data_IF_735558834108
#
_entry.id   IF_735558834108
#
_cell.length_a   1.000
_cell.length_b   1.000
_cell.length_c   1.000
_cell.angle_alpha   90.00
_cell.angle_beta   90.00
_cell.angle_gamma   90.00
#
_symmetry.space_group_name_H-M   'P 1'
#
loop_
_entity.id
_entity.type
_entity.pdbx_description
1 polymer ?
#
# COMPACT_ATOMS: atom_id res chain seq x y z
N UNK A 1 22.84 1.17 31.88
CA UNK A 1 22.15 0.01 31.45
C UNK A 1 22.00 -0.57 30.10
N UNK A 2 23.32 -1.56 29.61
CA UNK A 2 22.88 -1.82 28.44
C UNK A 2 21.89 -2.85 28.02
N UNK A 3 20.75 -2.55 27.43
CA UNK A 3 19.82 -3.20 26.80
C UNK A 3 20.35 -3.96 25.24
N UNK A 4 20.79 -5.30 25.42
CA UNK A 4 20.82 -6.08 24.32
C UNK A 4 20.19 -6.51 23.90
N UNK A 5 19.57 -5.80 22.87
CA UNK A 5 18.71 -6.58 21.74
C UNK A 5 19.02 -7.80 21.40
N UNK A 6 19.33 -9.41 21.67
CA UNK A 6 19.34 -10.04 21.12
C UNK A 6 18.33 -10.57 19.83
N UNK A 7 18.65 -10.01 18.72
CA UNK A 7 17.81 -10.34 17.53
C UNK A 7 17.89 -11.98 16.71
N UNK A 8 17.18 -12.86 17.45
CA UNK A 8 16.89 -13.63 17.10
C UNK A 8 17.06 -14.20 15.33
N UNK A 9 17.94 -13.85 14.59
CA UNK A 9 17.70 -14.24 13.15
C UNK A 9 16.79 -15.29 12.93
N UNK A 10 15.82 -15.56 12.10
CA UNK A 10 15.08 -16.69 11.30
C UNK A 10 16.10 -17.31 10.50
N UNK A 11 16.19 -18.17 10.59
CA UNK A 11 16.73 -18.85 9.11
C UNK A 11 15.88 -19.27 7.90
N UNK A 12 15.88 -19.32 6.99
CA UNK A 12 14.88 -19.79 6.52
C UNK A 12 15.46 -20.71 4.98
N UNK A 13 15.49 -21.91 5.13
CA UNK A 13 16.03 -23.05 4.28
C UNK A 13 15.30 -23.23 2.83
N UNK A 14 15.67 -23.12 1.91
CA UNK A 14 14.58 -23.67 0.35
C UNK A 14 15.64 -24.87 0.36
N UNK A 15 14.85 -25.87 0.05
CA UNK A 15 15.13 -26.71 -0.95
C UNK A 15 14.75 -27.14 -2.06
N UNK A 16 15.98 -27.05 -3.06
CA UNK A 16 15.66 -27.25 -4.25
C UNK A 16 16.30 -28.59 -4.73
N UNK A 17 15.65 -29.16 -5.40
CA UNK A 17 15.76 -30.78 -5.92
C UNK A 17 16.53 -30.69 -7.87
N UNK A 18 17.69 -31.43 -7.82
CA UNK A 18 18.23 -31.31 -9.43
C UNK A 18 18.11 -32.52 -9.84
N UNK A 19 17.98 -32.92 -10.82
CA UNK A 19 18.12 -33.72 -11.71
C UNK A 19 19.85 -33.98 -12.12
N UNK A 20 20.45 -34.89 -11.95
CA UNK A 20 22.20 -34.88 -12.19
C UNK A 20 22.22 -36.00 -12.89
N UNK A 21 22.85 -36.02 -14.12
CA UNK A 21 23.28 -37.31 -15.04
C UNK A 21 24.39 -37.64 -14.21
N UNK A 22 24.80 -39.19 -13.90
CA UNK A 22 26.18 -39.27 -13.66
C UNK A 22 26.46 -39.80 -14.72
N UNK A 23 27.86 -40.14 -14.82
CA UNK A 23 28.79 -40.79 -15.64
C UNK A 23 28.75 -42.10 -16.38
N UNK A 24 27.70 -43.00 -15.69
CA UNK A 24 27.25 -44.08 -15.88
C UNK A 24 25.63 -44.07 -16.25
N UNK A 25 25.38 -42.55 -16.60
CA UNK A 25 24.34 -42.55 -17.25
C UNK A 25 23.06 -42.46 -16.42
N UNK A 26 23.24 -42.76 -14.77
CA UNK A 26 21.75 -42.77 -14.28
C UNK A 26 21.66 -41.19 -13.97
N UNK A 27 20.47 -41.35 -13.47
CA UNK A 27 19.66 -39.98 -12.91
C UNK A 27 19.51 -39.63 -11.46
N UNK A 28 20.34 -39.09 -11.03
CA UNK A 28 19.71 -38.87 -9.75
C UNK A 28 19.79 -37.23 -8.87
N UNK A 29 18.60 -37.96 -8.31
CA UNK A 29 17.96 -36.46 -7.59
C UNK A 29 19.35 -35.69 -6.91
N UNK A 30 20.04 -34.80 -7.03
CA UNK A 30 20.94 -33.55 -5.31
C UNK A 30 19.95 -32.88 -4.68
N UNK A 31 20.12 -32.74 -3.54
CA UNK A 31 19.18 -31.61 -2.96
C UNK A 31 20.13 -30.83 -2.99
N UNK A 32 20.38 -29.22 -3.17
CA UNK A 32 20.29 -28.16 -2.64
C UNK A 32 20.30 -27.56 -1.68
N UNK A 33 20.77 -27.25 -0.29
CA UNK A 33 19.87 -26.60 0.78
C UNK A 33 21.21 -25.39 0.72
N UNK A 34 19.71 -24.20 0.39
CA UNK A 34 20.33 -22.67 0.33
C UNK A 34 20.06 -22.31 1.61
N UNK A 35 20.77 -21.99 2.75
CA UNK A 35 20.31 -21.23 3.67
C UNK A 35 20.25 -19.23 3.40
N UNK A 36 19.43 -19.33 3.77
CA UNK A 36 18.86 -17.69 3.33
C UNK A 36 18.94 -17.30 4.46
N UNK A 37 19.71 -16.11 5.18
CA UNK A 37 19.02 -15.65 6.00
C UNK A 37 17.86 -14.37 5.74
N UNK A 38 16.79 -14.82 6.64
CA UNK A 38 15.87 -13.59 6.45
C UNK A 38 16.68 -12.41 6.78
N UNK A 39 16.87 -11.63 5.80
CA UNK A 39 16.92 -10.28 6.33
C UNK A 39 15.92 -9.67 6.65
N UNK A 40 15.35 -9.56 8.05
CA UNK A 40 14.66 -8.53 8.92
C UNK A 40 14.02 -7.48 8.47
N UNK A 41 13.37 -7.18 7.10
CA UNK A 41 13.08 -5.77 6.89
C UNK A 41 12.99 -4.68 8.35
N UNK A 42 14.23 -3.43 8.17
CA UNK A 42 13.83 -2.61 9.35
C UNK A 42 12.75 -1.65 8.76
N UNK A 43 12.66 -1.60 7.84
CA UNK A 43 11.73 -0.93 7.30
C UNK A 43 10.07 -1.06 7.94
N UNK A 44 9.90 -0.70 9.10
CA UNK A 44 8.82 -0.75 9.59
C UNK A 44 7.52 0.08 9.26
N UNK A 45 6.45 0.14 8.62
CA UNK A 45 5.80 1.37 8.79
C UNK A 45 6.26 2.07 7.13
N UNK A 46 6.87 1.54 6.02
CA UNK A 46 7.04 2.11 4.97
C UNK A 46 5.72 2.15 3.72
N UNK A 47 5.74 3.49 3.53
CA UNK A 47 4.61 3.57 2.22
C UNK A 47 5.15 3.49 1.14
N UNK A 48 4.65 2.34 -0.23
CA UNK A 48 5.67 2.03 -1.37
C UNK A 48 3.68 3.49 -2.56
N UNK A 49 5.22 4.61 -2.42
CA UNK A 49 4.42 6.03 -3.40
C UNK A 49 5.04 5.62 -4.85
N UNK A 50 4.07 6.04 -5.57
CA UNK A 50 4.38 5.79 -7.76
C UNK A 50 4.55 7.51 -8.00
N UNK A 51 5.70 7.95 -8.15
CA UNK A 51 6.25 9.41 -8.01
C UNK A 51 5.04 10.47 -8.76
N UNK A 52 5.28 9.53 -9.94
CA UNK A 52 4.70 10.04 -10.95
C UNK A 52 3.57 10.17 -11.10
N UNK A 53 2.44 9.87 -10.28
CA UNK A 53 1.02 10.02 -10.10
C UNK A 53 0.60 11.61 -9.40
N UNK A 54 1.72 11.04 -8.07
CA UNK A 54 1.47 11.86 -6.83
C UNK A 54 2.22 13.81 -7.46
N UNK A 55 3.35 13.50 -8.30
CA UNK A 55 4.10 14.78 -8.79
C UNK A 55 2.57 15.50 -9.36
N UNK A 56 2.19 15.00 -10.49
CA UNK A 56 1.18 15.81 -11.64
C UNK A 56 -0.18 16.10 -10.82
N UNK A 57 -0.75 15.26 -9.62
CA UNK A 57 -1.57 16.07 -8.88
C UNK A 57 -1.41 16.90 -8.07
N UNK A 58 0.24 17.20 -7.61
CA UNK A 58 0.45 18.44 -6.77
C UNK A 58 0.72 19.55 -7.58
N UNK A 59 1.03 19.21 -8.71
CA UNK A 59 1.55 20.45 -9.58
C UNK A 59 -0.17 21.09 -10.34
N UNK A 60 -0.99 20.43 -10.36
CA UNK A 60 -2.52 20.96 -10.86
C UNK A 60 -3.14 21.14 -9.40
N UNK A 61 -2.80 20.85 -8.74
CA UNK A 61 -3.92 21.19 -7.22
C UNK A 61 -3.76 21.99 -6.11
N UNK A 62 -4.71 22.30 -5.76
CA UNK A 62 -4.48 23.94 -4.45
C UNK A 62 -3.97 22.87 -2.90
N UNK A 63 -3.54 23.86 -2.03
CA UNK A 63 -3.00 23.53 -0.70
C UNK A 63 -4.37 22.29 0.07
N UNK A 64 -5.59 22.73 -0.09
CA UNK A 64 -6.75 22.27 0.77
C UNK A 64 -6.70 20.42 -0.05
N UNK A 65 -6.72 20.43 -1.04
CA UNK A 65 -6.66 19.00 -1.73
C UNK A 65 -5.50 17.96 -1.03
N UNK A 66 -3.91 18.69 -1.02
CA UNK A 66 -3.12 17.82 -0.42
C UNK A 66 -3.16 18.03 0.61
N UNK A 67 -3.77 18.70 1.70
CA UNK A 67 -3.64 18.64 3.09
C UNK A 67 -4.84 17.42 3.05
N UNK A 68 -6.11 17.58 2.36
CA UNK A 68 -6.89 16.40 2.84
C UNK A 68 -6.19 14.99 2.18
N UNK A 69 -5.68 14.96 1.37
CA UNK A 69 -4.83 13.88 0.66
C UNK A 69 -4.27 13.42 1.81
N UNK A 70 -2.98 13.89 2.36
CA UNK A 70 -2.21 13.91 3.49
C UNK A 70 -3.24 13.02 4.62
N UNK A 71 -4.13 13.96 5.14
CA UNK A 71 -4.70 13.23 6.22
C UNK A 71 -4.93 11.60 5.80
N UNK A 72 -5.92 11.58 4.34
CA UNK A 72 -6.27 10.07 4.10
C UNK A 72 -5.17 9.17 4.62
N UNK A 73 -3.84 9.56 4.10
CA UNK A 73 -2.67 9.20 3.82
C UNK A 73 -2.21 8.27 5.31
N UNK A 74 -2.26 9.64 6.18
CA UNK A 74 -2.36 8.69 7.89
C UNK A 74 -3.27 8.57 8.21
N UNK A 75 -4.51 8.32 8.25
CA UNK A 75 -5.44 7.40 8.45
C UNK A 75 -6.40 5.86 7.98
N UNK A 76 -5.33 6.00 6.50
CA UNK A 76 -5.38 4.65 6.27
C UNK A 76 -4.77 3.33 6.35
N UNK A 77 -5.66 2.60 6.84
CA UNK A 77 -5.42 1.10 7.16
C UNK A 77 -4.76 0.52 6.10
N UNK A 78 -3.98 -0.70 6.23
CA UNK A 78 -3.28 -1.68 5.48
C UNK A 78 -4.18 -2.24 4.62
N UNK A 79 -5.33 -1.70 4.00
CA UNK A 79 -6.32 -1.96 2.76
C UNK A 79 -6.59 -0.53 2.10
N UNK A 80 -6.00 0.31 2.29
CA UNK A 80 -5.98 1.38 1.79
C UNK A 80 -7.23 1.99 2.21
N UNK A 81 -7.67 1.17 3.04
CA UNK A 81 -9.32 2.38 3.56
C UNK A 81 -9.14 2.94 4.89
N UNK A 82 -10.49 4.23 4.60
CA UNK A 82 -10.31 5.20 5.62
C UNK A 82 -11.94 5.16 5.82
N UNK A 83 -12.68 4.98 7.41
CA UNK A 83 -13.40 4.45 7.49
C UNK A 83 -14.42 5.60 8.04
N UNK A 84 -14.08 6.95 7.66
CA UNK A 84 -14.24 8.34 8.50
C UNK A 84 -15.35 8.89 7.59
N UNK A 85 -16.46 9.76 7.77
CA UNK A 85 -17.56 10.29 7.60
C UNK A 85 -16.88 11.77 6.53
N UNK A 86 -17.32 11.77 5.75
CA UNK A 86 -16.89 13.79 5.49
C UNK A 86 -17.04 15.00 6.32
N UNK A 87 -17.99 14.57 7.39
CA UNK A 87 -17.77 15.41 9.15
C UNK A 87 -17.08 15.14 9.56
N UNK A 88 -16.82 13.92 9.79
CA UNK A 88 -15.69 13.70 11.24
C UNK A 88 -14.13 14.10 10.43
N UNK A 89 -13.89 14.18 9.48
CA UNK A 89 -13.50 14.21 8.62
C UNK A 89 -12.81 16.07 9.00
N UNK A 90 -13.64 16.86 8.70
CA UNK A 90 -13.87 17.96 8.72
C UNK A 90 -13.67 19.05 10.31
N UNK A 91 -14.35 17.96 10.84
CA UNK A 91 -14.01 18.12 12.10
C UNK A 91 -12.67 17.87 12.90
N UNK A 92 -12.07 17.21 12.57
CA UNK A 92 -10.56 16.67 12.77
C UNK A 92 -10.17 17.45 12.61
N UNK A 93 -10.12 17.91 11.16
CA UNK A 93 -8.93 18.49 10.28
C UNK A 93 -9.29 20.39 10.53
N UNK A 94 -10.44 20.63 11.13
CA UNK A 94 -10.97 21.97 11.35
C UNK A 94 -11.05 22.71 10.31
N UNK A 95 -11.48 22.08 9.09
CA UNK A 95 -11.70 22.85 7.85
C UNK A 95 -13.55 22.93 7.00
N UNK A 96 -13.61 23.67 6.61
CA UNK A 96 -15.44 23.39 6.66
C UNK A 96 -15.34 22.33 5.49
N UNK A 97 -16.95 21.81 6.06
CA UNK A 97 -17.35 20.44 5.53
C UNK A 97 -17.79 20.92 3.63
N UNK A 98 -17.99 21.93 3.29
CA UNK A 98 -17.74 22.09 1.61
C UNK A 98 -16.78 22.21 1.08
N UNK A 99 -15.79 22.70 1.82
CA UNK A 99 -14.21 22.72 1.29
C UNK A 99 -13.81 20.93 1.37
N UNK A 100 -14.12 19.99 2.28
CA UNK A 100 -13.82 18.61 2.41
C UNK A 100 -14.52 17.88 1.22
N UNK A 101 -15.63 18.08 1.03
CA UNK A 101 -16.64 17.98 -0.41
C UNK A 101 -15.64 18.27 -1.70
N UNK A 102 -15.39 19.08 -1.87
CA UNK A 102 -14.81 19.17 -2.82
C UNK A 102 -13.39 18.90 -3.00
N UNK A 103 -12.78 18.90 -2.14
CA UNK A 103 -11.62 18.41 -2.43
C UNK A 103 -11.33 16.47 -2.53
N UNK A 104 -12.55 15.80 -1.61
CA UNK A 104 -13.04 14.64 -2.08
C UNK A 104 -12.87 14.31 -3.54
N UNK A 105 -14.22 15.28 -4.13
CA UNK A 105 -14.63 15.51 -5.18
C UNK A 105 -13.20 15.03 -6.62
N UNK A 106 -12.72 16.64 -6.07
CA UNK A 106 -11.15 16.84 -6.70
C UNK A 106 -9.89 15.49 -7.20
N UNK A 107 -10.06 14.49 -5.58
CA UNK A 107 -9.38 13.37 -5.41
C UNK A 107 -9.95 12.80 -6.24
N UNK A 108 -10.70 12.34 -6.29
CA UNK A 108 -11.84 11.45 -6.50
C UNK A 108 -12.15 11.38 -8.73
N UNK A 109 -11.72 12.63 -9.32
CA UNK A 109 -11.75 12.62 -10.58
C UNK A 109 -10.18 12.46 -11.07
N UNK A 110 -9.68 12.44 -10.08
CA UNK A 110 -7.72 12.13 -10.40
C UNK A 110 -8.12 10.55 -10.03
N UNK A 111 -8.89 9.96 -9.87
CA UNK A 111 -8.81 8.69 -9.46
C UNK A 111 -7.66 7.93 -8.36
N UNK A 112 -7.87 9.14 -7.87
CA UNK A 112 -7.11 8.87 -6.52
C UNK A 112 -7.60 8.33 -5.27
N UNK A 113 -9.00 8.32 -5.19
CA UNK A 113 -9.70 7.84 -4.37
C UNK A 113 -10.87 7.54 -5.20
N UNK A 114 -11.80 5.99 -4.16
CA UNK A 114 -13.07 5.61 -4.45
C UNK A 114 -13.66 5.81 -3.27
N UNK A 115 -14.84 6.21 -3.22
CA UNK A 115 -15.83 6.22 -2.12
C UNK A 115 -17.03 5.38 -2.09
N UNK A 116 -16.97 4.42 -1.81
CA UNK A 116 -18.70 3.26 -1.86
C UNK A 116 -18.62 3.09 -0.29
N UNK A 117 -20.08 3.23 -0.15
CA UNK A 117 -20.30 2.94 1.45
C UNK A 117 -20.44 3.18 2.51
N UNK A 118 -19.71 4.68 2.11
CA UNK A 118 -19.11 5.55 3.02
C UNK A 118 -17.57 4.82 3.71
N UNK A 119 -17.08 4.12 2.83
CA UNK A 119 -15.47 3.80 2.81
C UNK A 119 -15.06 4.58 1.48
N UNK A 120 -14.06 5.16 2.11
CA UNK A 120 -13.04 6.00 1.03
C UNK A 120 -12.13 4.43 1.17
N UNK A 121 -11.61 4.17 -0.11
CA UNK A 121 -10.37 3.84 -0.72
C UNK A 121 -9.40 4.77 -1.62
N UNK A 122 -8.58 4.44 -1.02
CA UNK A 122 -7.05 5.40 -1.48
C UNK A 122 -6.62 4.41 -2.62
N UNK A 123 -6.33 4.96 -3.88
CA UNK A 123 -5.79 3.84 -5.31
C UNK A 123 -4.57 3.16 -5.16
N UNK A 124 -4.45 1.87 -5.14
CA UNK A 124 -3.48 1.44 -4.78
C UNK A 124 -2.42 1.43 -6.28
N UNK A 125 -2.49 2.13 -7.02
CA UNK A 125 -1.61 2.90 -8.41
C UNK A 125 -0.94 3.74 -7.97
N UNK A 126 -1.39 4.47 -6.75
CA UNK A 126 -0.71 5.67 -6.49
C UNK A 126 0.13 5.26 -5.06
N UNK A 127 -0.45 4.59 -4.26
CA UNK A 127 0.38 4.29 -2.89
C UNK A 127 -0.07 2.91 -2.37
N UNK A 128 0.80 2.04 -1.57
CA UNK A 128 -0.08 1.41 -1.00
C UNK A 128 1.08 1.01 0.45
N UNK A 129 0.07 0.43 1.43
CA UNK A 129 0.89 0.14 2.47
C UNK A 129 1.47 -1.22 2.70
N UNK A 130 2.90 -1.47 2.33
CA UNK A 130 3.67 -2.77 2.71
C UNK A 130 4.31 -3.69 1.36
N UNK A 131 4.05 -4.92 1.26
CA UNK A 131 4.57 -5.21 -0.22
C UNK A 131 3.72 -5.19 -1.03
N UNK A 132 4.54 -5.84 -2.15
CA UNK A 132 4.35 -5.94 -4.09
C UNK A 132 2.96 -6.94 -4.21
N UNK A 133 2.75 -8.22 -3.00
CA UNK A 133 1.77 -9.05 -3.46
C UNK A 133 0.27 -8.21 -2.69
N UNK A 134 0.49 -7.72 -1.63
CA UNK A 134 -0.58 -7.04 -0.73
C UNK A 134 -0.81 -5.92 -2.23
N UNK A 135 -0.23 -5.52 -2.72
CA UNK A 135 -0.83 -4.46 -4.11
C UNK A 135 -1.26 -4.90 -4.62
N UNK A 136 -1.10 -6.10 -5.49
CA UNK A 136 -2.21 -6.75 -6.68
C UNK A 136 -4.11 -7.13 -5.38
N UNK A 137 -3.61 -7.68 -4.84
CA UNK A 137 -4.91 -7.88 -3.77
C UNK A 137 -6.04 -6.68 -3.61
N UNK A 138 -5.11 -5.86 -3.20
CA UNK A 138 -6.15 -4.34 -3.08
C UNK A 138 -6.30 -3.99 -3.97
N UNK A 139 -5.50 -4.07 -5.46
CA UNK A 139 -5.71 -3.14 -6.91
C UNK A 139 -6.87 -3.76 -7.31
N UNK A 140 -7.29 -5.48 -7.47
CA UNK A 140 -7.62 -5.87 -7.87
C UNK A 140 -9.41 -5.56 -7.12
N UNK A 141 -9.03 -5.22 -5.68
CA UNK A 141 -10.57 -4.98 -5.33
C UNK A 141 -11.17 -3.35 -5.23
N UNK A 142 -10.09 -2.43 -5.33
CA UNK A 142 -10.14 -1.19 -5.97
C UNK A 142 -10.89 -1.37 -7.31
N UNK A 143 -10.38 -1.88 -8.63
CA UNK A 143 -11.11 -1.81 -9.81
C UNK A 143 -12.37 -2.55 -9.64
N UNK A 144 -12.73 -2.94 -8.28
CA UNK A 144 -14.53 -3.68 -8.61
C UNK A 144 -15.41 -2.70 -7.80
N UNK A 145 -14.73 -1.61 -7.30
CA UNK A 145 -15.24 -0.48 -6.99
C UNK A 145 -15.59 0.07 -8.00
N UNK A 146 -17.28 1.20 -8.14
CA UNK A 146 -17.77 2.30 -8.92
C UNK A 146 -16.98 3.06 -8.85
N UNK A 147 -16.30 3.88 -9.94
CA UNK A 147 -15.96 5.04 -9.71
C UNK A 147 -17.01 6.27 -9.80
N UNK A 148 -16.55 6.91 -8.60
CA UNK A 148 -16.52 7.97 -7.67
C UNK A 148 -17.66 9.09 -8.80
N UNK A 149 -19.10 8.56 -8.67
CA UNK A 149 -19.97 9.82 -9.55
C UNK A 149 -19.74 10.84 -8.82
N UNK A 150 -19.39 12.22 -9.03
CA UNK A 150 -19.12 13.52 -8.52
C UNK A 150 -20.40 13.74 -7.31
N UNK A 151 -19.71 13.87 -6.48
CA UNK A 151 -20.71 14.34 -5.04
C UNK A 151 -21.65 15.50 -5.73
N UNK A 152 -22.86 15.51 -5.46
CA UNK A 152 -24.31 16.45 -5.88
C UNK A 152 -24.05 17.57 -4.50
#
# INVERSE_FOLDING_TARGET
>A
MKIENTVKQKMIYRTKRFPVIESTGEIKSRVLIERTSAKKSTDYGFLKLWPRYLTNFLYEKGNCDCKVLAYLIDRMNIKNKVCLSHREISNEMKISLPSINRALKDLAEYDIIREYNGEITVNPAFLVYGSSGRRLEIYEAYEQLPKTKGYK
#
